data_IF_861148812949
#
_entry.id   IF_861148812949
#
_cell.length_a   1.000
_cell.length_b   1.000
_cell.length_c   1.000
_cell.angle_alpha   90.00
_cell.angle_beta   90.00
_cell.angle_gamma   90.00
#
_symmetry.space_group_name_H-M   'P 1'
#
loop_
_entity.id
_entity.type
_entity.pdbx_description
1 polymer ?
#
# COMPACT_ATOMS: atom_id res chain seq x y z
N UNK A 1 -3.95 -18.62 -5.35
CA UNK A 1 -4.07 -17.05 -4.76
C UNK A 1 -2.50 -17.00 -5.63
N UNK A 2 -2.42 -15.83 -6.31
CA UNK A 2 -0.54 -15.84 -6.84
C UNK A 2 0.04 -15.13 -5.60
N UNK A 3 0.98 -15.69 -5.27
CA UNK A 3 1.85 -15.49 -4.19
C UNK A 3 2.22 -13.86 -4.48
N UNK A 4 2.58 -13.02 -5.10
CA UNK A 4 2.70 -11.61 -5.13
C UNK A 4 0.95 -10.98 -4.70
N UNK A 5 -0.06 -11.26 -5.37
CA UNK A 5 -1.04 -10.26 -4.94
C UNK A 5 -1.41 -10.66 -3.46
N UNK A 6 -1.50 -11.61 -3.22
CA UNK A 6 -1.74 -12.17 -1.49
C UNK A 6 -0.75 -11.22 -0.26
N UNK A 7 0.65 -10.70 -1.43
CA UNK A 7 1.18 -9.67 -0.42
C UNK A 7 0.90 -8.38 -0.29
N UNK A 8 -0.07 -8.02 -1.27
CA UNK A 8 -0.28 -7.04 -1.52
C UNK A 8 -1.79 -6.98 -0.40
N UNK A 9 -2.42 -7.79 -0.42
CA UNK A 9 -3.77 -7.93 0.53
C UNK A 9 -2.95 -7.96 2.67
N UNK A 10 -2.06 -8.53 2.76
CA UNK A 10 -1.60 -8.99 3.92
C UNK A 10 -1.09 -7.55 4.28
N UNK A 11 -0.28 -6.51 3.40
CA UNK A 11 0.25 -5.28 3.71
C UNK A 11 -0.86 -4.22 3.57
N UNK A 12 -2.22 -4.35 2.78
CA UNK A 12 -3.18 -3.40 2.93
C UNK A 12 -3.98 -3.97 4.58
N UNK A 13 -3.91 -5.04 4.76
CA UNK A 13 -4.56 -5.28 5.93
C UNK A 13 -3.45 -4.65 7.67
N UNK A 14 -2.27 -4.87 7.29
CA UNK A 14 -1.49 -4.40 8.38
C UNK A 14 -1.60 -2.53 8.42
N UNK A 15 -1.24 -2.08 6.92
CA UNK A 15 -1.80 -1.42 7.12
C UNK A 15 -3.19 -0.33 7.72
N UNK A 16 -3.77 -1.14 7.55
CA UNK A 16 -5.50 -0.70 8.66
C UNK A 16 -5.32 -0.99 10.25
N UNK A 17 -4.22 -1.86 10.37
CA UNK A 17 -4.38 -2.26 11.55
C UNK A 17 -3.51 -1.09 12.39
N UNK A 18 -2.57 -0.47 11.81
CA UNK A 18 -1.98 0.46 12.59
C UNK A 18 -2.23 1.96 12.59
N UNK A 19 -3.80 2.11 12.46
CA UNK A 19 -4.73 3.70 12.90
C UNK A 19 -6.14 2.48 12.70
N UNK A 20 -6.90 3.64 13.72
CA UNK A 20 -8.34 3.54 14.03
C UNK A 20 -9.27 4.47 13.26
N UNK A 21 -8.39 5.05 12.22
CA UNK A 21 -9.19 6.20 11.31
C UNK A 21 -9.61 5.67 10.30
N UNK A 22 -10.71 6.11 9.89
CA UNK A 22 -11.48 4.90 8.66
C UNK A 22 -10.92 5.79 7.62
N UNK A 23 -10.47 7.15 7.23
CA UNK A 23 -10.02 7.80 5.96
C UNK A 23 -8.42 7.31 6.06
N UNK A 24 -8.06 6.71 6.92
CA UNK A 24 -6.54 6.25 6.51
C UNK A 24 -6.71 4.66 5.95
N UNK A 25 -7.74 3.95 7.21
CA UNK A 25 -7.95 2.34 6.39
C UNK A 25 -8.44 2.36 5.02
N UNK A 26 -9.45 3.31 4.62
CA UNK A 26 -10.09 3.27 3.45
C UNK A 26 -8.92 3.52 2.10
N UNK A 27 -7.76 4.70 2.45
CA UNK A 27 -7.22 5.15 1.83
C UNK A 27 -5.79 4.13 1.45
N UNK A 28 -5.73 3.57 2.34
CA UNK A 28 -4.92 1.99 2.15
C UNK A 28 -5.54 1.35 1.60
N UNK A 29 -6.56 0.90 1.74
CA UNK A 29 -7.46 0.09 0.86
C UNK A 29 -8.14 0.45 -0.24
N UNK A 30 -7.53 1.88 -1.06
CA UNK A 30 -7.50 2.08 -2.37
C UNK A 30 -6.15 1.96 -3.10
N UNK A 31 -5.10 2.41 -2.02
CA UNK A 31 -3.46 2.28 -2.49
C UNK A 31 -3.52 0.37 -2.67
N UNK A 32 -4.03 -0.17 -1.64
CA UNK A 32 -4.10 -1.82 -2.29
C UNK A 32 -4.52 -2.46 -3.36
N UNK A 33 -6.03 -1.77 -3.39
CA UNK A 33 -6.95 -1.97 -4.74
C UNK A 33 -5.97 -1.51 -6.00
N UNK A 34 -5.21 -0.26 -5.56
CA UNK A 34 -4.85 0.50 -6.99
C UNK A 34 -3.32 -0.41 -7.33
N UNK A 35 -2.43 -1.01 -6.44
CA UNK A 35 -1.38 -1.39 -6.58
C UNK A 35 -2.28 -3.10 -7.28
N UNK A 36 -3.02 -3.54 -6.40
CA UNK A 36 -3.05 -5.39 -7.63
C UNK A 36 -3.92 -5.22 -8.79
N UNK A 37 -4.69 -4.52 -9.54
CA UNK A 37 -4.96 -3.39 -10.27
C UNK A 37 -4.25 -3.56 -11.51
N UNK A 38 -3.28 -2.79 -10.92
CA UNK A 38 -1.81 -2.10 -11.91
C UNK A 38 -0.89 -4.02 -11.84
N UNK A 39 -1.30 -4.77 -11.45
CA UNK A 39 -0.06 -5.89 -11.57
C UNK A 39 1.16 -5.65 -11.10
N UNK A 40 1.24 -4.74 -9.77
CA UNK A 40 2.83 -3.96 -8.89
C UNK A 40 2.77 -4.94 -8.37
N UNK A 41 4.34 -5.68 -8.35
CA UNK A 41 4.64 -6.20 -6.96
C UNK A 41 5.46 -4.68 -6.03
N UNK A 42 4.77 -5.53 -4.18
CA UNK A 42 5.00 -4.45 -3.56
C UNK A 42 6.91 -3.91 -3.49
N UNK A 43 7.86 -5.14 -4.62
CA UNK A 43 9.15 -5.18 -4.45
C UNK A 43 9.25 -3.96 -5.28
N UNK A 44 8.72 -3.76 -6.63
CA UNK A 44 8.41 -2.60 -7.36
C UNK A 44 8.12 -1.37 -6.81
N UNK A 45 7.19 -1.70 -5.68
CA UNK A 45 6.36 -0.01 -5.26
C UNK A 45 7.84 0.41 -4.39
N UNK A 46 8.18 -0.36 -3.53
CA UNK A 46 9.58 -0.26 -2.25
C UNK A 46 10.53 0.93 -3.41
N UNK A 47 11.02 -0.01 -4.56
CA UNK A 47 12.10 0.30 -5.33
C UNK A 47 11.58 1.82 -6.12
N UNK A 48 10.44 2.22 -6.36
CA UNK A 48 10.13 3.29 -7.34
C UNK A 48 9.86 4.37 -6.29
N UNK A 49 9.12 3.84 -5.36
CA UNK A 49 8.73 5.02 -3.97
C UNK A 49 7.83 6.22 -4.69
N UNK A 50 6.91 5.38 -5.86
CA UNK A 50 6.69 6.77 -6.48
C UNK A 50 4.83 7.20 -5.96
N UNK A 51 5.34 8.16 -5.18
CA UNK A 51 3.57 8.72 -3.76
C UNK A 51 2.82 9.10 -4.68
N UNK A 52 3.56 10.22 -6.17
CA UNK A 52 2.52 10.62 -7.02
C UNK A 52 1.67 9.88 -7.82
N UNK A 53 2.30 8.72 -7.73
CA UNK A 53 1.59 7.67 -9.10
C UNK A 53 0.24 7.33 -7.77
N UNK A 54 0.35 6.79 -6.54
CA UNK A 54 -0.93 6.54 -6.15
C UNK A 54 -1.40 8.42 -5.96
N UNK A 55 -1.20 9.02 -5.64
CA UNK A 55 -1.89 10.68 -5.35
C UNK A 55 -2.55 11.17 -6.86
N UNK A 56 -2.12 10.62 -8.03
CA UNK A 56 -2.83 10.93 -9.23
C UNK A 56 -4.16 9.93 -9.38
N UNK A 57 -4.09 8.82 -8.66
CA UNK A 57 -5.32 7.94 -8.06
C UNK A 57 -6.06 8.02 -7.33
N UNK A 58 -6.18 9.27 -6.82
CA UNK A 58 -7.22 9.82 -5.86
C UNK A 58 -6.61 9.50 -4.19
N UNK A 59 -4.84 8.51 -4.21
CA UNK A 59 -4.73 8.62 -2.51
C UNK A 59 -4.36 9.59 -2.26
N UNK A 60 -4.95 9.92 -1.19
CA UNK A 60 -4.61 11.39 0.08
C UNK A 60 -2.98 11.45 -0.07
N UNK A 61 -2.39 11.94 -0.24
CA UNK A 61 -0.18 12.70 0.01
C UNK A 61 0.38 11.84 1.08
N UNK A 62 -0.02 12.13 2.36
CA UNK A 62 0.01 11.71 3.77
C UNK A 62 0.14 9.87 3.23
N UNK A 63 -1.23 9.49 2.59
CA UNK A 63 -1.58 8.29 2.71
C UNK A 63 -0.73 7.06 1.87
N UNK A 64 -0.33 7.98 1.01
CA UNK A 64 0.22 7.51 -0.32
C UNK A 64 1.74 7.64 0.44
N UNK A 65 2.33 8.53 0.98
CA UNK A 65 3.41 8.39 1.38
C UNK A 65 3.79 7.14 2.91
N UNK A 66 2.98 7.42 3.18
CA UNK A 66 2.92 6.12 4.13
C UNK A 66 2.98 4.63 3.41
N UNK A 67 2.18 4.27 2.41
CA UNK A 67 2.14 3.48 1.70
C UNK A 67 3.10 2.75 0.98
N UNK A 68 4.09 3.43 0.27
CA UNK A 68 5.39 4.01 -0.26
C UNK A 68 6.47 3.47 0.46
N UNK A 69 6.55 4.08 1.58
CA UNK A 69 7.25 3.79 2.42
C UNK A 69 7.48 2.78 3.61
N UNK A 70 6.17 2.28 4.13
CA UNK A 70 6.03 1.40 4.74
C UNK A 70 6.29 0.11 4.82
N UNK A 71 6.40 -0.48 3.63
CA UNK A 71 6.66 -1.74 2.73
C UNK A 71 8.21 -2.35 3.38
N UNK A 72 9.28 -1.52 3.48
CA UNK A 72 10.22 -2.14 4.44
C UNK A 72 9.71 -2.22 5.94
N UNK A 73 9.18 -1.45 6.74
CA UNK A 73 8.83 -2.07 7.64
C UNK A 73 8.18 -3.47 8.00
N UNK A 74 7.26 -3.50 7.23
CA UNK A 74 6.20 -4.25 7.31
C UNK A 74 6.86 -5.91 6.95
N UNK A 75 7.70 -5.34 5.71
CA UNK A 75 8.97 -6.70 5.57
C UNK A 75 9.69 -7.28 6.39
N UNK A 76 9.71 -6.16 7.30
CA UNK A 76 11.17 -6.43 8.90
C UNK A 76 10.72 -7.04 10.06
N UNK A 77 8.75 -7.32 9.96
CA UNK A 77 7.60 -7.45 10.98
C UNK A 77 7.04 -8.48 10.25
N UNK A 78 7.76 -9.39 9.10
CA UNK A 78 7.46 -10.96 9.13
C UNK A 78 8.34 -12.04 9.07
#
# INVERSE_FOLDING_TARGET
>A
MNVRDGKADIYTEWNCDQVDDENWKDGFRRAGSITKHDCLDLRHVYQDQDVAYYVDKGVKPGIARSWVQGIKAWADEQ
#
